data_IF_897868924991
#
_entry.id   IF_897868924991
#
_cell.length_a   1.000
_cell.length_b   1.000
_cell.length_c   1.000
_cell.angle_alpha   90.00
_cell.angle_beta   90.00
_cell.angle_gamma   90.00
#
_symmetry.space_group_name_H-M   'P 1'
#
loop_
_entity.id
_entity.type
_entity.pdbx_description
1 polymer ?
#
# COMPACT_ATOMS: atom_id res chain seq x y z
N UNK A 1 -13.39 5.46 -10.91
CA UNK A 1 -12.66 6.31 -11.20
C UNK A 1 -12.82 7.75 -10.39
N UNK A 2 -12.11 8.34 -9.85
CA UNK A 2 -12.53 9.65 -9.54
C UNK A 2 -12.64 10.10 -10.71
N UNK A 3 -13.44 11.52 -10.60
CA UNK A 3 -14.15 12.59 -11.39
C UNK A 3 -12.92 13.74 -12.27
N UNK A 4 -11.90 13.49 -10.67
CA UNK A 4 -10.93 14.61 -10.64
C UNK A 4 -10.08 13.97 -11.64
N UNK A 5 -9.24 12.90 -12.25
CA UNK A 5 -9.06 12.72 -13.33
C UNK A 5 -9.30 13.10 -14.64
N UNK A 6 -9.99 14.04 -15.06
CA UNK A 6 -10.66 14.40 -15.87
C UNK A 6 -10.17 15.81 -16.01
N UNK A 7 -9.59 16.47 -14.95
CA UNK A 7 -8.89 17.76 -15.06
C UNK A 7 -7.58 17.86 -15.72
N UNK A 8 -7.63 19.28 -16.81
CA UNK A 8 -6.72 18.94 -17.59
C UNK A 8 -5.53 18.75 -16.95
N UNK A 9 -4.99 19.47 -16.00
CA UNK A 9 -4.07 19.22 -15.26
C UNK A 9 -3.45 17.97 -15.25
N UNK A 10 -4.61 17.10 -14.41
CA UNK A 10 -3.92 15.53 -13.76
C UNK A 10 -3.97 14.86 -15.01
N UNK A 11 -4.62 14.77 -16.05
CA UNK A 11 -4.67 14.18 -17.31
C UNK A 11 -3.33 14.34 -18.02
N UNK A 12 -2.89 15.72 -18.39
CA UNK A 12 -1.18 15.92 -18.66
C UNK A 12 -0.34 15.48 -18.17
N UNK A 13 -0.50 15.03 -16.43
CA UNK A 13 0.84 14.62 -15.67
C UNK A 13 1.01 12.98 -15.35
N UNK A 14 -0.73 12.67 -15.52
CA UNK A 14 -0.85 11.09 -16.05
C UNK A 14 -0.27 10.37 -17.42
N UNK A 15 -0.54 11.42 -18.14
CA UNK A 15 -0.24 11.68 -19.78
C UNK A 15 1.73 11.24 -19.56
N UNK A 16 2.30 12.31 -18.76
CA UNK A 16 3.63 12.25 -19.08
C UNK A 16 4.36 10.98 -17.97
N UNK A 17 3.53 10.55 -16.89
CA UNK A 17 4.21 9.75 -16.05
C UNK A 17 3.91 8.79 -17.16
N UNK A 18 2.75 8.05 -17.56
CA UNK A 18 2.58 6.87 -18.56
C UNK A 18 4.15 6.46 -19.58
N UNK A 19 4.39 8.05 -19.97
CA UNK A 19 5.52 8.28 -20.82
C UNK A 19 6.84 7.66 -20.35
N UNK A 20 6.96 7.63 -19.32
CA UNK A 20 8.41 7.87 -18.35
C UNK A 20 8.45 6.33 -17.46
N UNK A 21 7.20 6.40 -17.29
CA UNK A 21 7.46 4.68 -15.57
C UNK A 21 7.99 3.47 -16.21
N UNK A 22 8.04 3.15 -18.03
CA UNK A 22 8.53 1.87 -18.29
C UNK A 22 10.35 2.27 -18.45
N UNK A 23 10.58 3.71 -17.96
CA UNK A 23 12.18 3.68 -18.46
C UNK A 23 13.18 3.26 -17.45
N UNK A 24 12.68 2.71 -16.22
CA UNK A 24 12.99 3.17 -14.49
C UNK A 24 13.21 1.50 -14.48
N UNK A 25 14.32 0.41 -14.59
CA UNK A 25 14.50 -0.75 -14.27
C UNK A 25 13.34 -1.11 -13.02
N UNK A 26 12.58 -1.90 -13.12
CA UNK A 26 11.45 -2.34 -12.00
C UNK A 26 12.18 -2.85 -10.58
N UNK A 27 13.67 -3.56 -11.06
CA UNK A 27 13.98 -3.84 -9.86
C UNK A 27 14.70 -2.93 -8.96
N UNK A 28 14.40 -1.70 -9.16
CA UNK A 28 14.80 -0.30 -8.00
C UNK A 28 13.51 0.14 -8.25
N UNK A 29 12.01 0.14 -8.02
CA UNK A 29 11.11 0.97 -7.62
C UNK A 29 10.45 0.09 -6.35
N UNK A 30 10.21 1.16 -5.71
CA UNK A 30 9.81 1.02 -4.55
C UNK A 30 8.83 1.54 -4.36
N UNK A 31 7.14 0.66 -4.13
CA UNK A 31 6.02 2.03 -4.39
C UNK A 31 5.11 1.69 -2.36
N UNK A 32 5.17 2.76 -2.15
CA UNK A 32 4.43 2.24 -0.47
C UNK A 32 3.72 3.64 -0.71
N UNK A 33 2.69 2.87 0.64
CA UNK A 33 1.72 3.30 0.61
C UNK A 33 0.68 3.24 1.86
N UNK A 34 -0.22 3.38 2.48
CA UNK A 34 -0.59 3.10 3.61
C UNK A 34 -1.85 2.55 3.50
N UNK A 35 -2.72 1.80 4.24
CA UNK A 35 -4.02 1.51 4.17
C UNK A 35 -4.18 0.75 5.46
N UNK A 36 -5.81 1.38 5.58
CA UNK A 36 -6.18 1.05 7.26
C UNK A 36 -6.82 -0.28 7.65
N UNK A 37 -6.77 -0.45 8.69
CA UNK A 37 -7.34 -2.39 8.72
C UNK A 37 -8.23 -2.10 10.51
N UNK A 38 -8.99 -2.43 10.59
CA UNK A 38 -10.00 -3.23 11.69
C UNK A 38 -10.07 -4.47 12.49
N UNK A 39 -10.36 -4.12 13.34
CA UNK A 39 -10.87 -5.72 14.51
C UNK A 39 -12.18 -5.84 14.28
N UNK A 40 -13.31 -5.44 13.86
CA UNK A 40 -14.58 -5.73 13.49
C UNK A 40 -14.48 -6.37 11.32
N UNK A 41 -13.19 -6.11 10.81
CA UNK A 41 -13.32 -6.74 9.08
C UNK A 41 -14.26 -8.20 9.13
N UNK A 42 -15.14 -8.31 8.22
CA UNK A 42 -15.18 -9.47 7.69
C UNK A 42 -15.72 -9.61 6.71
N UNK A 43 -16.38 -11.08 6.31
CA UNK A 43 -15.87 -10.99 4.72
C UNK A 43 -16.86 -10.59 4.27
N UNK A 44 -17.13 -9.46 3.04
CA UNK A 44 -18.17 -8.95 2.64
C UNK A 44 -19.01 -9.45 1.29
N UNK A 45 -19.06 -10.88 1.33
CA UNK A 45 -19.15 -12.00 -0.19
C UNK A 45 -19.21 -12.89 0.94
N UNK A 46 -20.31 -13.85 0.36
CA UNK A 46 -20.29 -15.26 0.48
C UNK A 46 -21.43 -15.92 -0.19
N UNK A 47 -21.77 -16.99 -0.28
CA UNK A 47 -22.30 -18.03 -1.38
C UNK A 47 -23.77 -18.71 -0.67
N UNK A 48 -24.68 -18.79 -1.11
CA UNK A 48 -25.82 -19.62 -0.57
C UNK A 48 -26.46 -20.12 -1.83
N UNK A 49 -27.30 -21.04 -1.74
CA UNK A 49 -28.35 -21.58 -2.51
C UNK A 49 -29.15 -20.40 -3.42
N UNK A 50 -29.40 -20.76 -4.69
CA UNK A 50 -30.18 -20.31 -5.69
C UNK A 50 -31.66 -19.70 -5.03
N UNK A 51 -31.72 -18.82 -4.92
CA UNK A 51 -33.47 -18.48 -3.91
C UNK A 51 -33.04 -18.27 -2.67
N UNK A 52 -31.69 -18.28 -1.88
CA UNK A 52 -31.82 -18.09 -0.54
C UNK A 52 -31.18 -16.90 -0.16
N UNK A 53 -31.64 -16.35 0.80
CA UNK A 53 -30.54 -14.79 1.34
C UNK A 53 -29.16 -15.68 2.49
N UNK A 54 -28.02 -15.08 2.20
CA UNK A 54 -26.98 -15.41 2.73
C UNK A 54 -27.16 -14.14 3.86
N UNK A 55 -27.07 -14.65 5.30
CA UNK A 55 -27.08 -14.53 6.92
C UNK A 55 -26.31 -14.92 7.11
N UNK A 56 -25.19 -13.72 7.47
CA UNK A 56 -23.92 -13.85 8.61
C UNK A 56 -24.04 -13.00 9.63
N UNK A 57 -23.08 -13.24 10.64
CA UNK A 57 -23.19 -12.63 11.89
C UNK A 57 -22.11 -11.46 11.96
N UNK A 58 -21.99 -10.08 11.67
CA UNK A 58 -21.31 -9.49 12.16
C UNK A 58 -20.36 -9.25 13.40
N UNK A 59 -19.60 -9.00 13.89
CA UNK A 59 -19.12 -8.48 15.01
C UNK A 59 -19.62 -7.00 15.33
N UNK A 60 -20.32 -6.95 16.62
CA UNK A 60 -20.95 -5.28 16.70
C UNK A 60 -20.24 -4.93 18.48
N UNK A 61 -20.22 -3.78 18.52
CA UNK A 61 -19.33 -3.02 19.08
C UNK A 61 -18.34 -2.12 19.29
N UNK A 62 -17.40 -1.75 19.58
CA UNK A 62 -16.45 -1.04 19.31
C UNK A 62 -15.14 -1.30 19.08
N UNK A 63 -14.77 -1.18 17.96
CA UNK A 63 -13.18 -1.76 16.90
C UNK A 63 -12.05 -0.23 17.42
N UNK A 64 -11.58 -1.10 17.06
CA UNK A 64 -10.06 -0.61 16.64
C UNK A 64 -9.58 -0.24 15.65
N UNK A 65 -9.07 1.00 14.96
CA UNK A 65 -8.76 0.87 13.61
C UNK A 65 -7.07 1.18 13.68
N UNK A 66 -6.69 0.00 13.05
CA UNK A 66 -4.92 0.82 12.72
C UNK A 66 -4.47 0.68 11.27
N UNK A 67 -3.52 1.21 11.04
CA UNK A 67 -2.93 2.11 9.82
C UNK A 67 -1.48 0.69 9.21
N UNK A 68 -2.10 0.09 8.29
CA UNK A 68 -0.58 -0.70 7.72
C UNK A 68 0.16 0.30 6.99
N UNK A 69 1.72 0.41 7.13
CA UNK A 69 2.25 0.72 5.68
C UNK A 69 2.99 -0.59 5.35
N UNK A 70 3.43 -0.23 4.21
CA UNK A 70 4.23 -1.71 3.65
C UNK A 70 4.84 -0.76 2.51
N UNK A 71 5.90 -1.67 2.06
CA UNK A 71 6.61 -1.45 0.17
C UNK A 71 6.48 -2.12 -0.40
N UNK A 72 6.25 -2.08 -1.76
CA UNK A 72 6.20 -3.26 -2.46
C UNK A 72 7.70 -2.81 -3.48
N UNK A 73 8.16 -3.78 -3.78
CA UNK A 73 9.20 -4.07 -4.40
C UNK A 73 8.88 -5.52 -5.81
N UNK A 74 9.32 -5.28 -6.58
CA UNK A 74 9.26 -6.13 -8.07
C UNK A 74 8.93 -7.95 -7.53
N UNK A 75 10.01 -7.90 -6.35
CA UNK A 75 10.05 -9.68 -5.64
C UNK A 75 9.55 -9.79 -4.11
N UNK A 76 9.15 -8.90 -4.00
CA UNK A 76 8.71 -8.88 -2.45
C UNK A 76 7.99 -7.99 -1.82
N UNK A 77 7.46 -7.94 -0.61
CA UNK A 77 7.05 -6.94 0.41
C UNK A 77 7.98 -6.65 0.96
N UNK A 78 8.44 -5.37 1.56
CA UNK A 78 9.67 -4.78 2.29
C UNK A 78 8.45 -3.89 3.33
N UNK A 79 9.52 -3.60 4.55
CA UNK A 79 9.30 -2.55 5.41
C UNK A 79 7.69 -2.54 5.93
N UNK A 80 7.18 -3.82 6.30
CA UNK A 80 5.80 -3.95 6.78
C UNK A 80 5.34 -3.00 8.03
N UNK A 81 4.58 -2.49 8.55
CA UNK A 81 4.64 -2.18 10.16
C UNK A 81 2.80 -1.47 10.22
N UNK A 82 2.55 -2.24 11.39
CA UNK A 82 1.48 -1.87 11.98
C UNK A 82 1.13 -0.73 12.74
N UNK A 83 0.59 0.49 12.84
CA UNK A 83 0.63 1.41 13.55
C UNK A 83 -1.04 1.30 14.31
N UNK A 84 -1.46 1.42 15.59
CA UNK A 84 -2.79 1.68 16.41
C UNK A 84 -2.43 3.19 16.02
N UNK A 85 -4.31 3.51 15.91
CA UNK A 85 -4.82 4.64 14.81
C UNK A 85 -4.31 4.59 13.64
N UNK A 86 -4.63 6.31 13.18
CA UNK A 86 -4.14 7.03 12.24
C UNK A 86 -2.26 7.33 12.20
N UNK A 87 -2.29 7.23 10.57
CA UNK A 87 -0.78 7.84 10.37
C UNK A 87 -0.89 9.27 10.22
N UNK A 88 0.41 10.05 10.42
CA UNK A 88 0.38 11.77 10.45
C UNK A 88 2.13 12.08 10.12
N UNK A 89 2.20 12.65 9.18
CA UNK A 89 3.57 13.66 9.20
C UNK A 89 4.69 12.88 10.22
N UNK A 90 4.50 13.06 11.24
CA UNK A 90 5.58 12.51 12.20
C UNK A 90 5.61 10.94 12.22
N UNK A 91 4.70 10.31 12.27
CA UNK A 91 4.34 8.45 12.08
C UNK A 91 5.07 8.67 10.98
N UNK A 92 4.61 8.76 9.89
CA UNK A 92 5.59 8.78 8.63
C UNK A 92 6.79 8.92 8.79
N UNK A 93 7.34 9.83 9.43
CA UNK A 93 8.86 10.14 9.51
C UNK A 93 9.58 9.01 10.22
N UNK A 94 8.75 9.01 11.31
CA UNK A 94 9.55 7.61 11.91
C UNK A 94 9.48 6.21 11.05
N UNK A 95 8.11 6.32 10.69
CA UNK A 95 8.46 5.21 9.89
C UNK A 95 9.12 5.04 8.59
N UNK A 96 9.49 5.66 7.93
CA UNK A 96 10.95 6.03 6.75
C UNK A 96 11.95 5.80 7.36
N UNK A 97 12.25 6.19 8.66
CA UNK A 97 13.32 6.58 9.24
C UNK A 97 13.86 5.34 9.62
N UNK A 98 13.20 4.30 10.59
CA UNK A 98 13.51 3.29 11.04
C UNK A 98 12.98 2.00 10.41
N UNK A 99 12.16 1.98 9.76
CA UNK A 99 11.65 1.17 8.71
C UNK A 99 12.38 0.65 7.17
N UNK A 100 11.89 1.33 6.90
CA UNK A 100 12.06 2.13 5.00
C UNK A 100 13.25 2.29 4.51
N UNK A 101 14.16 3.52 5.35
CA UNK A 101 15.61 3.81 4.71
C UNK A 101 16.49 2.47 5.12
N UNK A 102 16.21 1.84 6.01
CA UNK A 102 17.03 0.22 6.49
C UNK A 102 17.26 -0.55 5.26
N UNK A 103 16.03 -0.99 4.57
CA UNK A 103 15.48 -1.72 3.26
C UNK A 103 15.91 -0.83 2.07
N UNK A 104 15.96 0.64 1.60
CA UNK A 104 16.38 1.09 0.38
C UNK A 104 18.62 0.43 0.44
N UNK A 105 17.93 0.87 -0.98
CA UNK A 105 19.40 0.57 -1.62
C UNK A 105 19.83 1.69 -2.38
N UNK A 106 21.47 1.94 -2.68
CA UNK A 106 21.80 3.35 -3.08
C UNK A 106 21.30 2.87 -5.03
N UNK A 107 20.36 4.40 -5.35
CA UNK A 107 19.92 4.06 -6.79
C UNK A 107 18.52 3.66 -6.87
N UNK A 108 18.23 3.38 -5.22
CA UNK A 108 16.25 2.71 -5.58
C UNK A 108 15.54 3.97 -6.23
N UNK A 109 14.47 4.37 -6.73
CA UNK A 109 13.30 5.05 -6.48
C UNK A 109 11.95 4.58 -5.81
N UNK A 110 11.80 5.36 -4.61
CA UNK A 110 10.56 5.42 -3.97
C UNK A 110 10.10 6.32 -4.93
N UNK A 111 8.19 5.13 -4.79
CA UNK A 111 7.67 6.23 -5.33
C UNK A 111 6.45 5.99 -4.07
N UNK A 112 5.53 7.02 -4.00
CA UNK A 112 4.70 7.94 -3.04
C UNK A 112 3.07 8.61 -3.38
N UNK A 113 2.54 8.23 -3.13
CA UNK A 113 1.27 8.79 -3.48
C UNK A 113 1.69 10.51 -3.39
N UNK A 114 0.76 11.70 -3.48
CA UNK A 114 1.10 12.73 -3.48
C UNK A 114 0.11 13.33 -2.42
N UNK A 115 0.15 12.67 -1.42
CA UNK A 115 -0.66 13.35 0.41
C UNK A 115 0.66 14.15 1.10
N UNK A 116 0.11 15.07 1.09
CA UNK A 116 0.91 16.37 2.05
C UNK A 116 1.79 15.32 3.69
N UNK A 117 1.14 15.25 3.94
CA UNK A 117 1.94 14.42 5.27
C UNK A 117 3.30 13.39 4.50
N UNK A 118 3.51 13.12 3.59
CA UNK A 118 4.20 12.39 2.56
C UNK A 118 5.51 13.28 2.45
N UNK A 119 5.52 14.43 2.17
CA UNK A 119 6.28 15.86 1.96
C UNK A 119 7.13 16.45 2.56
N UNK A 120 7.52 16.18 3.77
CA UNK A 120 8.36 16.48 4.58
C UNK A 120 9.91 16.52 4.24
N UNK A 121 10.15 17.16 4.76
CA UNK A 121 11.84 17.56 4.12
C UNK A 121 12.63 16.69 4.65
N UNK A 122 12.28 16.35 6.58
CA UNK A 122 13.26 15.01 7.06
C UNK A 122 12.84 13.60 6.21
N UNK A 123 11.79 13.51 5.58
CA UNK A 123 11.46 11.73 4.74
C UNK A 123 12.28 11.88 3.52
N UNK A 124 12.49 13.26 2.99
CA UNK A 124 13.11 13.39 1.92
C UNK A 124 14.65 12.95 1.74
N UNK A 125 15.20 13.86 2.93
CA UNK A 125 16.43 13.65 3.72
C UNK A 125 16.81 12.47 3.59
N UNK A 126 15.73 11.45 4.36
CA UNK A 126 16.22 10.11 4.84
C UNK A 126 16.51 9.30 3.85
N UNK A 127 15.74 9.64 2.65
CA UNK A 127 15.48 8.59 1.81
C UNK A 127 17.01 9.16 0.93
N UNK A 128 16.91 10.19 0.91
CA UNK A 128 18.80 10.50 -0.07
C UNK A 128 19.52 10.33 1.06
N UNK A 129 20.32 10.27 2.23
CA UNK A 129 20.93 9.65 2.97
C UNK A 129 21.60 8.48 2.32
N UNK A 130 20.55 7.53 2.05
CA UNK A 130 20.97 6.29 1.58
C UNK A 130 21.17 5.95 0.28
N UNK A 131 21.24 7.08 -0.91
CA UNK A 131 21.60 7.08 -1.94
C UNK A 131 20.36 6.67 -3.07
N UNK A 132 19.09 6.54 -2.51
CA UNK A 132 17.95 6.40 -2.94
C UNK A 132 17.37 7.81 -3.31
N UNK A 133 16.25 7.52 -4.47
CA UNK A 133 15.32 8.93 -4.85
C UNK A 133 14.22 9.04 -4.88
N UNK A 134 13.36 10.01 -4.10
CA UNK A 134 11.92 10.24 -4.04
C UNK A 134 11.13 10.77 -5.44
N UNK A 135 10.25 10.26 -6.15
CA UNK A 135 8.99 10.82 -6.62
C UNK A 135 7.94 10.64 -6.52
N UNK A 136 6.73 11.47 -6.98
CA UNK A 136 5.71 11.21 -5.95
C UNK A 136 4.42 11.22 -7.75
N UNK A 137 3.71 10.30 -7.21
CA UNK A 137 2.35 9.96 -8.27
C UNK A 137 1.93 11.19 -8.90
N UNK A 138 1.35 11.15 -9.69
CA UNK A 138 -0.16 12.06 -9.92
C UNK A 138 -1.22 12.36 -9.16
N UNK A 139 -1.44 13.27 -9.02
CA UNK A 139 -2.71 13.14 -7.88
C UNK A 139 -3.68 12.02 -8.49
N UNK A 140 -4.81 11.85 -7.72
CA UNK A 140 -5.64 11.53 -7.90
C UNK A 140 -5.21 9.84 -9.25
N UNK A 141 -3.92 9.05 -8.94
CA UNK A 141 -3.30 8.16 -9.74
C UNK A 141 -3.69 6.85 -9.00
N UNK A 142 -4.14 6.05 -8.33
CA UNK A 142 -4.39 4.53 -7.38
C UNK A 142 -3.81 3.45 -8.63
N UNK A 143 -4.17 3.95 -9.71
CA UNK A 143 -4.33 3.17 -10.84
C UNK A 143 -2.73 2.77 -11.37
N UNK A 144 -1.72 4.14 -10.89
CA UNK A 144 -0.52 3.80 -11.31
C UNK A 144 0.33 3.59 -9.84
N UNK A 145 -0.28 3.27 -8.59
CA UNK A 145 0.38 2.56 -7.50
C UNK A 145 0.33 0.88 -7.57
N UNK A 146 0.91 -0.12 -8.32
CA UNK A 146 0.56 -1.06 -7.32
C UNK A 146 0.46 -1.72 -6.17
N UNK A 147 0.98 -0.98 -5.57
CA UNK A 147 0.50 -1.47 -3.69
C UNK A 147 -0.92 -1.86 -3.32
N UNK A 148 -1.72 -1.04 -4.19
CA UNK A 148 -3.25 -1.07 -3.99
C UNK A 148 -3.64 -2.29 -4.44
N UNK A 149 -2.94 -2.85 -5.31
CA UNK A 149 -2.96 -4.26 -5.66
C UNK A 149 -2.88 -5.49 -4.36
N UNK A 150 -2.02 -5.44 -3.74
CA UNK A 150 -1.36 -5.77 -2.76
C UNK A 150 -2.31 -5.51 -1.67
N UNK A 151 -2.37 -4.54 -1.41
CA UNK A 151 -3.72 -4.10 0.05
C UNK A 151 -5.28 -4.59 -0.52
N UNK A 152 -5.80 -4.59 -1.55
CA UNK A 152 -6.51 -5.47 -1.90
C UNK A 152 -6.99 -6.76 -1.42
N UNK A 153 -5.55 -7.59 -1.93
CA UNK A 153 -5.62 -9.10 -1.34
C UNK A 153 -4.89 -8.81 -0.05
N UNK A 154 -4.53 -8.05 0.92
CA UNK A 154 -4.73 -8.16 2.12
C UNK A 154 -5.48 -7.57 2.88
N UNK A 155 -6.54 -6.84 2.49
CA UNK A 155 -7.56 -6.72 3.34
C UNK A 155 -8.62 -7.73 2.80
N UNK A 156 -8.53 -8.39 1.75
CA UNK A 156 -9.26 -9.98 1.44
C UNK A 156 -9.17 -11.04 2.71
N UNK A 157 -7.70 -11.00 2.59
CA UNK A 157 -7.22 -11.90 3.43
C UNK A 157 -7.52 -11.77 5.23
N UNK A 158 -6.96 -10.61 5.45
CA UNK A 158 -7.22 -10.37 7.07
C UNK A 158 -8.98 -10.31 7.43
N UNK A 159 -9.94 -10.38 6.34
CA UNK A 159 -11.27 -10.55 6.70
C UNK A 159 -11.53 -11.77 6.71
N UNK A 160 -11.18 -12.68 5.57
CA UNK A 160 -10.85 -14.18 5.85
C UNK A 160 -10.32 -14.81 7.71
N UNK A 161 -9.24 -13.84 7.96
CA UNK A 161 -8.99 -14.44 9.14
C UNK A 161 -9.56 -14.12 10.15
N UNK A 162 -10.74 -12.89 10.44
CA UNK A 162 -11.39 -12.23 11.02
C UNK A 162 -11.08 -12.39 12.55
N UNK A 163 -10.01 -11.66 12.73
CA UNK A 163 -8.78 -11.05 13.63
C UNK A 163 -9.87 -9.95 14.14
N UNK A 164 -10.44 -10.16 15.82
CA UNK A 164 -10.64 -9.32 16.85
C UNK A 164 -10.02 -8.23 17.91
N UNK A 165 -8.98 -8.58 17.55
CA UNK A 165 -7.74 -7.68 18.76
C UNK A 165 -6.63 -7.60 17.76
N UNK A 166 -5.94 -6.23 18.67
CA UNK A 166 -4.77 -5.75 17.51
C UNK A 166 -3.86 -6.38 17.39
N UNK A 167 -3.26 -7.11 18.39
CA UNK A 167 -2.46 -8.53 18.18
C UNK A 167 -2.84 -9.33 17.22
N UNK A 168 -4.01 -9.74 17.29
CA UNK A 168 -5.06 -11.18 15.97
C UNK A 168 -4.57 -10.04 14.83
N UNK A 169 -4.55 -8.89 14.86
CA UNK A 169 -4.60 -8.36 13.32
C UNK A 169 -2.99 -8.35 12.57
N UNK A 170 -2.03 -8.19 13.86
CA UNK A 170 -0.37 -8.19 13.64
C UNK A 170 -0.18 -9.90 12.89
N UNK A 171 -1.01 -10.51 14.22
CA UNK A 171 0.23 -11.91 13.86
C UNK A 171 -0.54 -12.29 12.32
N UNK A 172 -1.92 -12.02 12.17
CA UNK A 172 -2.62 -12.16 10.48
C UNK A 172 -1.84 -11.62 9.76
N UNK A 173 -1.13 -10.28 10.02
CA UNK A 173 -0.76 -9.49 8.60
C UNK A 173 0.81 -10.11 8.51
N UNK A 174 1.21 -10.94 9.59
CA UNK A 174 2.33 -11.63 9.17
C UNK A 174 2.16 -12.72 8.43
N UNK A 175 1.54 -13.47 9.09
CA UNK A 175 0.98 -14.71 8.05
C UNK A 175 0.26 -14.84 6.78
N UNK A 176 0.27 -13.34 6.48
CA UNK A 176 -0.75 -12.71 5.10
C UNK A 176 0.66 -12.49 3.86
N UNK A 177 1.67 -11.37 5.26
CA UNK A 177 2.28 -11.19 4.28
C UNK A 177 3.75 -12.41 3.35
N UNK A 178 3.55 -13.36 4.33
CA UNK A 178 4.28 -14.48 3.88
C UNK A 178 3.93 -15.31 2.79
N UNK A 179 2.51 -15.13 2.30
CA UNK A 179 1.79 -15.60 1.13
C UNK A 179 2.03 -14.69 0.12
N UNK A 180 2.81 -13.82 -0.09
CA UNK A 180 3.19 -12.99 -1.16
C UNK A 180 4.33 -13.60 -1.81
N UNK A 181 4.40 -14.22 -2.99
CA UNK A 181 5.12 -14.76 -3.83
C UNK A 181 5.85 -13.44 -4.70
N UNK A 182 7.23 -13.71 -4.86
CA UNK A 182 8.36 -12.75 -5.95
C UNK A 182 7.25 -12.63 -7.31
N UNK A 183 6.74 -13.68 -7.84
CA UNK A 183 6.15 -13.63 -9.36
C UNK A 183 4.97 -12.79 -9.14
N UNK A 184 4.08 -12.99 -7.98
CA UNK A 184 2.93 -12.10 -7.83
C UNK A 184 3.44 -10.73 -7.72
N UNK A 185 4.47 -10.53 -7.02
CA UNK A 185 4.80 -9.30 -6.79
C UNK A 185 5.15 -8.25 -8.18
N UNK A 186 5.85 -9.02 -8.87
CA UNK A 186 5.96 -9.01 -10.36
C UNK A 186 5.12 -8.34 -10.79
N UNK A 187 3.87 -9.20 -11.02
CA UNK A 187 3.05 -8.74 -11.88
C UNK A 187 2.07 -7.95 -11.20
N UNK A 188 2.06 -7.91 -10.03
CA UNK A 188 1.40 -6.06 -9.36
C UNK A 188 2.13 -5.01 -10.14
N UNK A 189 3.36 -4.87 -10.33
CA UNK A 189 4.44 -3.78 -10.57
C UNK A 189 3.93 -3.94 -12.29
N UNK A 190 4.14 -5.14 -13.18
CA UNK A 190 3.46 -5.03 -14.83
C UNK A 190 2.41 -4.76 -15.14
N UNK A 191 0.87 -4.43 -14.08
CA UNK A 191 -0.06 -4.73 -14.38
C UNK A 191 0.07 -2.59 -14.17
N UNK A 192 0.57 -2.06 -13.64
CA UNK A 192 0.43 -1.03 -13.21
C UNK A 192 1.40 -0.55 -14.28
N UNK A 193 1.89 -1.10 -15.59
CA UNK A 193 2.65 -0.51 -16.29
C UNK A 193 3.96 -0.15 -16.35
N UNK A 194 5.02 -0.77 -15.35
CA UNK A 194 6.19 -0.55 -15.04
C UNK A 194 7.18 -1.47 -15.39
N UNK A 195 6.56 -2.36 -16.14
CA UNK A 195 7.67 -3.41 -16.88
C UNK A 195 7.35 -3.48 -18.27
#
# INVERSE_FOLDING_TARGET
MASEQDRPDVKRHRARWRTYQGLIDPKRLVFIDETWTKTNMTRLLGWAPKGERLVDKVPHGHWKTATFLAALRNDRIDAPCLYDGPINGERFRAYVEQFLAPSLKPGDVVILDNLGSHKGKAVRQAIRDVGARIVFLPKYSPDLNPIEQVFAKFKTLLRKAGARTYEAVSDASAQILAQYAPDECAAYVTNAGYA
#
